data_IF_334570416151
#
_entry.id   IF_334570416151
#
_cell.length_a   1.000
_cell.length_b   1.000
_cell.length_c   1.000
_cell.angle_alpha   90.00
_cell.angle_beta   90.00
_cell.angle_gamma   90.00
#
_symmetry.space_group_name_H-M   'P 1'
#
loop_
_entity.id
_entity.type
_entity.pdbx_description
1 polymer ?
#
# COMPACT_ATOMS: atom_id res chain seq x y z
N UNK A 1 21.98 6.51 -9.13
CA UNK A 1 21.52 7.07 -8.13
C UNK A 1 22.12 6.88 -7.14
N UNK A 2 21.99 8.02 -6.16
CA UNK A 2 22.25 8.43 -4.55
C UNK A 2 21.50 8.11 -3.81
N UNK A 3 19.73 8.09 -3.97
CA UNK A 3 19.14 7.85 -3.46
C UNK A 3 19.11 6.13 -3.01
N UNK A 4 18.80 5.65 -1.90
CA UNK A 4 18.99 4.02 -1.86
C UNK A 4 17.29 3.96 -1.42
N UNK A 5 17.16 2.69 -2.10
CA UNK A 5 15.74 2.07 -2.13
C UNK A 5 15.36 1.19 -1.01
N UNK A 6 14.52 1.28 -0.44
CA UNK A 6 14.57 0.66 0.93
C UNK A 6 12.69 0.34 0.79
N UNK A 7 13.27 -1.35 1.34
CA UNK A 7 11.95 -2.25 1.70
C UNK A 7 12.33 -2.60 2.86
N UNK A 8 10.34 -2.65 3.57
CA UNK A 8 10.58 -3.58 4.70
C UNK A 8 9.58 -5.19 4.68
N UNK A 9 10.00 -6.11 4.96
CA UNK A 9 9.67 -7.36 4.52
C UNK A 9 9.83 -8.61 5.84
N UNK A 10 7.97 -8.91 5.78
CA UNK A 10 8.07 -9.82 6.47
C UNK A 10 7.34 -10.78 5.53
N UNK A 11 7.98 -11.80 5.95
CA UNK A 11 7.29 -12.74 4.78
C UNK A 11 7.78 -14.67 5.65
N UNK A 12 7.14 -15.47 5.20
CA UNK A 12 6.67 -16.52 5.58
C UNK A 12 6.33 -17.71 4.17
N UNK A 13 6.56 -18.97 4.60
CA UNK A 13 6.06 -20.07 3.85
C UNK A 13 4.53 -20.11 3.42
N UNK A 14 3.78 -18.97 4.12
CA UNK A 14 2.22 -18.99 3.95
C UNK A 14 1.51 -17.93 3.59
N UNK A 15 2.61 -17.24 3.26
CA UNK A 15 2.20 -15.73 2.30
C UNK A 15 2.95 -15.64 1.16
N UNK A 16 2.89 -14.34 0.24
CA UNK A 16 3.09 -14.31 -1.00
C UNK A 16 4.42 -12.39 -0.77
N UNK A 17 4.34 -11.90 0.45
CA UNK A 17 4.99 -10.74 0.45
C UNK A 17 6.44 -11.43 0.05
N UNK A 18 7.09 -12.05 0.28
CA UNK A 18 8.22 -11.83 -0.03
C UNK A 18 8.42 -12.20 -2.02
N UNK A 19 7.28 -13.06 -2.47
CA UNK A 19 7.42 -12.67 -4.42
C UNK A 19 6.59 -11.58 -4.63
N UNK A 20 6.07 -10.65 -3.47
CA UNK A 20 5.77 -9.22 -4.21
C UNK A 20 6.77 -8.23 -3.87
N UNK A 21 7.67 -8.48 -2.67
CA UNK A 21 8.95 -7.86 -3.05
C UNK A 21 10.05 -7.80 -4.18
N UNK A 22 10.17 -9.32 -4.02
CA UNK A 22 11.00 -9.89 -5.53
C UNK A 22 10.29 -9.36 -6.66
N UNK A 23 9.36 -9.42 -6.71
CA UNK A 23 8.65 -8.71 -7.99
C UNK A 23 9.11 -7.05 -8.31
N UNK A 24 9.16 -6.72 -7.31
CA UNK A 24 9.14 -5.17 -6.97
C UNK A 24 10.68 -5.02 -6.89
N UNK A 25 11.69 -5.60 -6.31
CA UNK A 25 13.36 -5.13 -6.74
C UNK A 25 13.92 -5.57 -7.90
N UNK A 26 12.68 -6.72 -8.77
CA UNK A 26 13.37 -7.19 -9.71
C UNK A 26 13.31 -6.20 -10.84
N UNK A 27 11.74 -5.69 -11.09
CA UNK A 27 11.62 -4.56 -11.66
C UNK A 27 12.50 -3.23 -11.36
N UNK A 28 12.72 -2.63 -10.65
CA UNK A 28 13.51 -1.49 -10.01
C UNK A 28 15.22 -2.06 -10.98
N UNK A 29 15.57 -3.15 -11.13
CA UNK A 29 16.69 -3.71 -11.47
C UNK A 29 17.10 -3.60 -13.06
N UNK A 30 15.58 -3.67 -13.57
CA UNK A 30 15.53 -3.91 -15.29
C UNK A 30 15.80 -2.27 -15.05
N UNK A 31 15.65 -1.17 -14.10
CA UNK A 31 15.87 0.29 -14.50
C UNK A 31 17.17 0.78 -14.24
N UNK A 32 17.36 0.20 -13.28
CA UNK A 32 19.14 0.32 -11.57
C UNK A 32 19.55 -0.93 -11.52
N UNK A 33 20.81 -1.26 -11.74
CA UNK A 33 21.01 -2.30 -11.87
C UNK A 33 22.60 -2.06 -10.53
N UNK A 34 22.65 -1.08 -10.48
CA UNK A 34 23.77 -0.51 -9.18
C UNK A 34 23.17 0.36 -7.97
N UNK A 35 21.92 0.37 -8.23
CA UNK A 35 21.02 1.41 -6.73
C UNK A 35 21.57 0.50 -6.04
N UNK A 36 21.66 0.87 -4.26
CA UNK A 36 21.94 0.30 -3.26
C UNK A 36 20.00 0.22 -2.75
N UNK A 37 19.89 -1.20 -2.75
CA UNK A 37 18.63 -1.37 -2.29
C UNK A 37 19.15 -1.89 -0.89
N UNK A 38 18.05 -1.51 0.19
CA UNK A 38 17.93 -1.93 1.52
C UNK A 38 17.17 -2.57 2.03
N UNK A 39 17.50 -3.93 2.33
CA UNK A 39 16.09 -4.54 2.57
C UNK A 39 15.91 -4.75 4.37
N UNK A 40 15.02 -4.31 5.16
CA UNK A 40 15.10 -4.15 6.34
C UNK A 40 14.21 -5.06 6.82
N UNK A 41 14.29 -6.47 7.79
CA UNK A 41 13.37 -7.58 7.74
C UNK A 41 13.52 -7.84 9.19
N UNK A 42 12.74 -9.11 9.70
CA UNK A 42 13.37 -9.53 11.51
C UNK A 42 13.68 -11.20 11.36
N UNK A 43 14.22 -11.18 12.40
CA UNK A 43 15.22 -12.44 12.35
C UNK A 43 14.60 -13.76 11.63
N UNK A 44 13.48 -13.93 11.69
CA UNK A 44 12.65 -15.21 11.35
C UNK A 44 12.86 -14.79 10.05
N UNK A 45 12.36 -13.49 9.53
CA UNK A 45 12.03 -13.25 7.95
C UNK A 45 13.57 -13.58 7.03
N UNK A 46 14.52 -13.15 7.75
CA UNK A 46 16.17 -12.89 7.07
C UNK A 46 16.39 -14.84 7.28
N UNK A 47 15.68 -15.47 8.15
CA UNK A 47 16.58 -17.02 7.90
C UNK A 47 15.25 -17.86 6.65
N UNK A 48 13.99 -17.06 6.37
CA UNK A 48 13.62 -17.67 5.40
C UNK A 48 13.79 -17.15 4.26
N UNK A 49 14.14 -15.92 3.55
CA UNK A 49 15.03 -15.19 3.02
C UNK A 49 16.12 -16.12 1.97
N UNK A 50 17.30 -16.14 3.02
CA UNK A 50 18.07 -17.26 2.64
C UNK A 50 18.34 -18.22 1.90
N UNK A 51 17.21 -19.12 1.75
CA UNK A 51 16.59 -20.17 0.83
C UNK A 51 16.67 -19.75 -0.60
N UNK A 52 16.33 -18.58 -0.50
CA UNK A 52 16.27 -17.48 -2.15
C UNK A 52 17.67 -16.94 -2.40
N UNK A 53 18.39 -17.45 -3.25
CA UNK A 53 19.88 -17.09 -3.23
C UNK A 53 19.71 -16.01 -4.63
N UNK A 54 19.14 -15.94 -5.81
CA UNK A 54 18.47 -15.41 -6.69
C UNK A 54 17.40 -13.78 -6.52
N UNK A 55 17.08 -14.14 -5.35
CA UNK A 55 16.13 -13.04 -4.28
C UNK A 55 17.24 -12.13 -4.06
N UNK A 56 18.20 -13.12 -2.56
CA UNK A 56 19.21 -12.36 -2.24
C UNK A 56 20.74 -11.32 -2.74
N UNK A 57 20.44 -11.61 -4.29
CA UNK A 57 21.51 -11.06 -5.30
C UNK A 57 20.82 -9.82 -5.46
N UNK A 58 19.78 -9.77 -5.59
CA UNK A 58 19.09 -8.44 -5.97
C UNK A 58 19.52 -7.27 -5.02
N UNK A 59 19.20 -7.59 -3.59
CA UNK A 59 19.34 -6.60 -2.29
C UNK A 59 20.82 -6.00 -2.29
N UNK A 60 21.49 -5.39 -1.90
CA UNK A 60 22.97 -4.50 -1.62
C UNK A 60 23.22 -4.94 0.07
N UNK A 61 21.77 -4.37 0.93
CA UNK A 61 22.26 -4.75 2.40
C UNK A 61 21.11 -4.79 2.84
N UNK A 62 21.34 -6.38 3.67
CA UNK A 62 20.30 -6.87 4.68
C UNK A 62 19.97 -6.54 5.93
N UNK A 63 18.96 -5.51 6.43
CA UNK A 63 19.36 -5.16 7.85
C UNK A 63 17.96 -5.93 8.74
N UNK A 64 18.52 -6.67 9.82
CA UNK A 64 18.11 -7.17 10.87
C UNK A 64 17.48 -6.19 11.78
N UNK A 65 15.87 -6.07 11.78
CA UNK A 65 15.35 -5.20 12.74
C UNK A 65 14.92 -5.87 13.93
N UNK A 66 15.22 -5.19 15.56
CA UNK A 66 14.41 -6.38 16.64
C UNK A 66 13.21 -5.79 16.96
N UNK A 67 12.20 -7.01 16.62
CA UNK A 67 11.03 -6.46 16.49
C UNK A 67 10.26 -7.16 17.36
N UNK A 68 9.34 -7.32 18.46
CA UNK A 68 8.82 -8.41 19.63
C UNK A 68 8.21 -9.50 18.73
N UNK A 69 8.59 -10.65 19.24
CA UNK A 69 8.19 -11.58 18.75
C UNK A 69 6.44 -11.96 18.79
N UNK A 70 6.00 -11.96 19.84
CA UNK A 70 4.08 -11.66 20.38
C UNK A 70 3.75 -10.58 19.15
N UNK A 71 4.31 -9.72 18.27
CA UNK A 71 3.75 -8.98 17.24
C UNK A 71 3.47 -9.85 16.29
N UNK A 72 2.07 -9.88 15.79
CA UNK A 72 1.76 -10.37 14.66
C UNK A 72 2.21 -10.13 13.01
N UNK A 73 2.53 -10.63 12.43
CA UNK A 73 2.89 -10.81 10.98
C UNK A 73 2.46 -8.80 10.45
N UNK A 74 1.42 -8.01 10.68
CA UNK A 74 0.96 -6.87 10.24
C UNK A 74 1.79 -6.14 11.03
N UNK A 75 1.65 -6.14 12.48
CA UNK A 75 2.27 -5.20 13.17
C UNK A 75 4.11 -5.20 13.01
N UNK A 76 4.68 -6.66 13.22
CA UNK A 76 5.97 -6.83 12.73
C UNK A 76 6.24 -5.81 11.73
N UNK A 77 5.08 -6.09 10.31
CA UNK A 77 5.65 -5.18 8.94
C UNK A 77 5.36 -3.33 9.36
N UNK A 78 4.86 -2.89 10.44
CA UNK A 78 4.25 -1.75 10.45
C UNK A 78 5.54 -1.32 11.71
N UNK A 79 6.18 -2.17 12.31
CA UNK A 79 7.28 -1.33 13.18
C UNK A 79 8.50 -1.35 12.37
N UNK A 80 8.74 -2.46 11.19
CA UNK A 80 9.91 -2.18 10.41
C UNK A 80 9.53 -0.96 9.62
N UNK A 81 8.31 -0.54 9.00
CA UNK A 81 8.27 0.54 8.39
C UNK A 81 7.92 2.00 8.85
N UNK A 82 7.70 1.93 10.19
CA UNK A 82 7.26 2.86 10.60
C UNK A 82 8.88 3.44 11.39
N UNK A 83 9.75 2.28 11.27
CA UNK A 83 11.59 2.18 11.55
C UNK A 83 12.75 2.84 10.83
N UNK A 84 12.10 2.94 9.48
CA UNK A 84 13.12 2.60 8.53
C UNK A 84 13.98 3.63 8.54
N UNK A 85 13.72 5.11 8.57
CA UNK A 85 14.83 6.13 8.76
C UNK A 85 16.02 5.86 9.82
N UNK A 86 15.45 5.37 10.79
CA UNK A 86 16.10 5.10 12.48
C UNK A 86 16.78 4.20 11.48
N UNK A 87 17.38 3.19 10.69
CA UNK A 87 18.35 1.87 10.68
C UNK A 87 19.31 2.17 8.83
N UNK A 88 18.61 3.54 8.40
CA UNK A 88 19.03 3.20 6.77
C UNK A 88 19.77 5.27 6.89
N UNK A 89 20.79 5.16 6.54
CA UNK A 89 21.89 6.33 6.37
C UNK A 89 21.60 6.95 4.96
N UNK A 90 22.02 8.73 4.82
CA UNK A 90 21.77 8.81 3.40
C UNK A 90 20.08 9.29 2.73
N UNK A 91 20.25 10.01 1.71
CA UNK A 91 18.61 9.96 1.48
C UNK A 91 18.03 8.60 1.04
N UNK A 92 16.84 8.36 1.23
CA UNK A 92 15.76 7.13 1.14
C UNK A 92 14.58 7.28 0.13
N UNK A 93 14.38 6.30 -0.77
CA UNK A 93 12.97 6.32 -1.14
C UNK A 93 12.53 4.59 -0.39
N UNK A 94 11.47 5.02 0.20
CA UNK A 94 10.96 3.43 0.78
C UNK A 94 9.95 3.52 -0.18
N UNK A 95 9.79 2.25 -0.63
CA UNK A 95 8.40 1.41 -1.30
C UNK A 95 8.01 0.05 -0.95
N UNK A 96 6.74 0.50 -0.29
CA UNK A 96 5.98 -1.22 0.18
C UNK A 96 5.91 -2.65 -1.27
N UNK A 97 6.15 -3.45 -0.86
CA UNK A 97 6.06 -4.91 -1.35
C UNK A 97 5.98 -5.01 -2.48
N UNK A 98 4.16 -4.62 -2.39
CA UNK A 98 3.01 -4.48 -4.17
C UNK A 98 3.33 -3.54 -4.70
N UNK A 99 4.40 -2.78 -5.03
CA UNK A 99 5.24 -1.59 -6.19
C UNK A 99 5.75 -2.69 -7.29
N UNK A 100 5.53 -1.82 -8.54
CA UNK A 100 6.17 -2.40 -10.00
C UNK A 100 7.35 -1.01 -9.91
N UNK A 101 8.52 -1.15 -10.59
CA UNK A 101 8.81 -0.32 -10.96
C UNK A 101 8.98 -0.43 -12.56
N UNK A 102 8.28 0.71 -13.59
CA UNK A 102 8.10 1.12 -14.68
C UNK A 102 8.57 1.76 -15.56
N UNK A 103 9.63 2.74 -14.58
CA UNK A 103 10.65 3.76 -15.51
C UNK A 103 11.60 3.79 -14.65
N UNK A 104 12.94 4.62 -15.15
CA UNK A 104 13.72 5.20 -13.74
C UNK A 104 13.55 5.80 -13.33
N UNK A 105 14.20 6.11 -12.29
CA UNK A 105 13.98 7.10 -10.61
C UNK A 105 14.83 7.81 -10.62
N UNK A 106 15.69 8.57 -11.82
CA UNK A 106 16.66 9.16 -11.09
C UNK A 106 16.72 10.65 -10.49
N UNK A 107 15.23 11.09 -11.30
CA UNK A 107 14.74 12.42 -10.74
C UNK A 107 14.59 12.71 -9.28
N UNK A 108 14.20 10.99 -8.55
CA UNK A 108 13.95 11.50 -7.34
C UNK A 108 15.12 12.11 -6.28
N UNK A 109 16.59 11.80 -7.08
CA UNK A 109 17.63 12.66 -6.30
C UNK A 109 17.94 14.15 -6.49
N UNK A 110 16.98 14.84 -7.19
CA UNK A 110 16.92 16.56 -7.47
C UNK A 110 15.89 16.44 -6.33
N UNK A 111 15.31 15.93 -5.56
CA UNK A 111 14.65 16.51 -4.52
C UNK A 111 15.23 16.78 -3.23
N UNK A 112 15.00 18.15 -2.61
CA UNK A 112 15.69 19.22 -1.77
C UNK A 112 14.31 19.08 -0.65
N UNK A 113 13.44 18.30 -0.57
CA UNK A 113 12.71 18.47 0.57
C UNK A 113 13.25 17.69 1.47
N UNK A 114 12.57 17.43 2.65
CA UNK A 114 12.43 16.62 4.16
C UNK A 114 11.94 15.48 4.02
N UNK A 115 10.85 15.23 3.14
CA UNK A 115 10.14 14.37 3.40
C UNK A 115 9.19 14.60 2.10
N UNK A 116 8.96 13.68 0.89
CA UNK A 116 7.44 13.70 0.22
C UNK A 116 6.93 12.36 0.14
N UNK A 117 5.53 12.20 -0.16
CA UNK A 117 4.63 11.19 -0.63
C UNK A 117 3.75 11.67 -1.37
N UNK A 118 2.83 10.85 -2.08
CA UNK A 118 1.73 10.78 -2.74
C UNK A 118 0.32 10.81 -1.95
N UNK A 119 -0.33 12.03 -2.41
CA UNK A 119 -1.59 12.14 -1.29
C UNK A 119 -2.60 10.74 -2.23
N UNK A 120 -2.99 10.28 -0.82
CA UNK A 120 -4.24 8.89 -0.96
C UNK A 120 -4.91 9.46 -2.04
N UNK A 121 -5.70 8.57 -3.16
CA UNK A 121 -6.45 8.50 -4.20
C UNK A 121 -6.27 9.69 -5.40
N UNK A 122 -4.69 10.58 -5.10
CA UNK A 122 -3.94 11.42 -5.40
C UNK A 122 -5.36 12.72 -5.67
N UNK A 123 -5.81 13.23 -4.99
CA UNK A 123 -6.61 13.86 -4.09
C UNK A 123 -6.43 14.97 -3.35
N UNK A 124 -6.58 16.21 -3.05
CA UNK A 124 -6.69 17.18 -1.77
C UNK A 124 -7.62 16.48 -0.72
N UNK A 125 -7.41 16.04 0.65
CA UNK A 125 -8.45 15.94 1.32
C UNK A 125 -9.69 15.89 1.26
N UNK A 126 -10.05 17.46 1.33
CA UNK A 126 -11.10 17.88 1.11
C UNK A 126 -12.40 17.32 -0.09
N UNK A 127 -11.76 16.40 -1.48
CA UNK A 127 -11.89 16.25 -2.28
C UNK A 127 -11.63 14.67 -2.48
N UNK A 128 -11.67 14.20 -1.45
CA UNK A 128 -11.44 12.54 -1.24
C UNK A 128 -13.04 12.23 -1.14
N UNK A 129 -13.35 11.08 -2.06
CA UNK A 129 -14.68 10.49 -1.74
C UNK A 129 -14.80 9.49 -0.14
N UNK A 130 -13.80 9.01 0.36
CA UNK A 130 -13.62 8.84 0.94
C UNK A 130 -12.81 9.30 2.36
N UNK A 131 -13.15 9.97 3.33
CA UNK A 131 -12.28 10.64 3.92
C UNK A 131 -11.90 9.84 5.42
N UNK A 132 -10.41 9.14 5.30
CA UNK A 132 -9.84 7.87 6.47
C UNK A 132 -10.22 9.06 7.96
N UNK A 133 -10.73 10.12 8.11
CA UNK A 133 -10.82 10.72 9.39
C UNK A 133 -11.20 10.48 10.57
N UNK A 134 -12.13 8.87 10.10
CA UNK A 134 -12.91 8.47 11.07
C UNK A 134 -11.52 7.59 12.31
N UNK A 135 -10.92 7.28 11.23
CA UNK A 135 -9.80 6.54 12.50
C UNK A 135 -9.09 7.35 12.89
N UNK A 136 -8.78 8.52 12.76
CA UNK A 136 -7.57 9.69 12.97
C UNK A 136 -8.45 9.94 14.04
N UNK A 137 -9.78 10.63 14.42
CA UNK A 137 -10.56 11.16 15.09
C UNK A 137 -10.74 9.84 15.93
N UNK A 138 -11.13 9.11 15.99
CA UNK A 138 -11.17 7.84 16.99
C UNK A 138 -9.90 7.16 17.58
N UNK A 139 -8.69 7.57 17.27
CA UNK A 139 -7.50 7.43 17.78
C UNK A 139 -6.67 8.08 18.56
N UNK A 140 -7.27 9.43 17.81
CA UNK A 140 -6.12 10.84 18.22
C UNK A 140 -6.96 11.74 19.05
N UNK A 141 -8.67 11.28 18.99
CA UNK A 141 -9.25 12.80 19.39
C UNK A 141 -9.46 14.19 18.29
N UNK A 142 -8.61 13.84 17.21
CA UNK A 142 -8.62 15.06 17.09
C UNK A 142 -9.61 14.78 15.22
N UNK A 143 -9.93 16.11 15.25
CA UNK A 143 -10.31 16.63 14.03
C UNK A 143 -9.43 17.13 12.74
N UNK A 144 -9.04 16.11 11.94
CA UNK A 144 -7.90 16.58 11.10
C UNK A 144 -8.58 17.12 9.93
N UNK A 145 -10.07 17.31 9.18
CA UNK A 145 -10.44 18.00 8.37
C UNK A 145 -10.03 19.38 7.45
N UNK A 146 -9.15 19.99 7.96
CA UNK A 146 -8.22 20.88 8.01
C UNK A 146 -6.78 20.73 7.12
N UNK A 147 -6.90 19.65 7.72
CA UNK A 147 -5.58 19.09 6.68
C UNK A 147 -5.13 18.62 5.15
N UNK A 148 -4.55 19.61 4.21
CA UNK A 148 -4.75 19.84 2.83
C UNK A 148 -4.61 18.66 2.35
N UNK A 149 -3.49 17.26 2.57
CA UNK A 149 -3.88 16.05 1.81
C UNK A 149 -3.50 15.19 3.11
N UNK A 150 -4.38 13.41 2.59
CA UNK A 150 -3.97 12.54 3.78
C UNK A 150 -2.95 11.65 2.41
N UNK A 151 -1.79 11.47 3.09
CA UNK A 151 -0.56 10.57 2.30
C UNK A 151 -0.57 9.34 2.29
N UNK A 152 -0.62 8.33 1.33
CA UNK A 152 -0.35 7.50 0.99
C UNK A 152 1.25 6.80 1.64
N UNK A 153 1.18 5.88 2.36
CA UNK A 153 2.36 5.72 2.72
C UNK A 153 3.34 4.49 2.07
N UNK A 154 2.63 4.45 1.35
CA UNK A 154 3.60 3.40 0.28
C UNK A 154 4.89 3.58 -0.23
N UNK A 155 4.79 4.53 -1.14
CA UNK A 155 6.13 5.64 -1.88
C UNK A 155 6.34 6.53 -0.53
N UNK A 156 7.28 6.59 -0.24
CA UNK A 156 8.03 7.99 0.86
C UNK A 156 9.45 7.94 0.46
N UNK A 157 9.88 9.76 -0.16
CA UNK A 157 11.00 9.87 -0.23
C UNK A 157 11.41 10.64 1.70
N UNK A 158 12.90 10.16 1.69
CA UNK A 158 13.22 11.38 3.12
C UNK A 158 14.75 11.25 2.97
N UNK A 159 14.52 12.57 3.31
CA UNK A 159 16.37 12.97 3.01
C UNK A 159 16.83 12.99 4.45
N UNK A 160 18.13 12.48 4.33
CA UNK A 160 18.71 12.24 5.55
C UNK A 160 19.35 13.44 6.78
N UNK A 161 18.41 14.02 7.22
CA UNK A 161 18.82 14.94 8.58
C UNK A 161 18.11 14.99 9.87
N UNK A 162 18.38 15.65 11.02
CA UNK A 162 17.56 15.14 12.20
C UNK A 162 16.39 15.49 12.46
N UNK A 163 15.97 16.31 11.50
CA UNK A 163 14.18 16.35 11.53
C UNK A 163 13.51 15.32 10.87
N UNK A 164 14.16 14.68 9.74
CA UNK A 164 13.73 13.45 9.23
C UNK A 164 13.62 12.31 10.47
N UNK A 165 14.68 11.79 10.88
CA UNK A 165 15.15 11.20 11.93
C UNK A 165 13.71 11.19 12.95
N UNK A 166 13.81 12.58 13.52
CA UNK A 166 12.79 12.69 14.82
C UNK A 166 11.31 12.56 14.11
N UNK A 167 11.08 12.93 13.22
CA UNK A 167 9.27 12.22 12.63
C UNK A 167 9.45 11.20 12.35
N UNK A 168 10.47 9.93 11.95
CA UNK A 168 10.12 9.05 11.95
C UNK A 168 10.31 8.52 13.01
N UNK A 169 11.18 8.73 13.72
CA UNK A 169 10.37 8.28 15.81
C UNK A 169 8.73 8.51 16.31
N UNK A 170 8.76 9.97 15.49
CA UNK A 170 7.02 10.29 16.06
C UNK A 170 6.55 9.07 15.42
N UNK A 171 6.02 9.07 14.12
CA UNK A 171 5.31 8.34 13.29
C UNK A 171 5.42 6.71 14.38
N UNK A 172 6.83 6.38 14.30
CA UNK A 172 6.50 4.93 15.49
C UNK A 172 6.03 5.32 16.65
N UNK A 173 6.25 6.29 17.32
CA UNK A 173 5.45 5.78 18.77
C UNK A 173 4.01 6.51 18.08
N UNK A 174 3.49 7.58 17.94
CA UNK A 174 1.96 7.30 16.80
C UNK A 174 1.55 6.21 16.49
N UNK A 175 1.98 5.28 15.58
CA UNK A 175 1.17 4.50 15.24
C UNK A 175 1.49 3.03 16.65
N UNK A 176 2.48 2.67 17.53
CA UNK A 176 2.08 1.97 18.50
C UNK A 176 1.22 2.54 19.80
N UNK A 177 1.00 3.76 19.61
CA UNK A 177 0.06 4.22 20.49
C UNK A 177 -1.55 3.86 20.03
N UNK A 178 -1.36 4.21 18.42
CA UNK A 178 -2.59 3.86 17.70
C UNK A 178 -3.06 2.42 17.83
N UNK A 179 -2.05 0.86 17.46
CA UNK A 179 -1.75 0.05 17.60
C UNK A 179 -2.26 -0.86 18.60
N UNK A 180 -1.32 -0.29 19.58
CA UNK A 180 -1.84 -1.21 21.12
C UNK A 180 -2.39 -0.53 22.52
N UNK A 181 -2.75 0.67 21.79
CA UNK A 181 -4.19 1.20 22.87
C UNK A 181 -5.05 1.61 22.37
N UNK A 182 -5.25 1.11 21.05
CA UNK A 182 -6.46 1.66 20.58
C UNK A 182 -6.78 0.83 19.45
N UNK A 183 -5.97 -0.16 18.90
CA UNK A 183 -6.68 -1.41 18.63
C UNK A 183 -6.55 -1.49 17.02
N UNK A 184 -5.96 -0.15 16.52
CA UNK A 184 -6.15 0.29 15.18
C UNK A 184 -4.31 0.16 14.75
N UNK A 185 -4.11 -1.00 13.97
CA UNK A 185 -2.69 -1.21 13.54
C UNK A 185 -2.55 -0.56 11.98
N UNK A 186 -3.12 0.42 11.50
CA UNK A 186 -3.36 0.98 9.91
C UNK A 186 -1.99 1.76 10.78
N UNK A 187 -0.70 2.09 9.94
CA UNK A 187 -0.14 3.26 9.70
C UNK A 187 -0.29 4.58 9.08
N UNK A 188 -1.37 5.01 8.03
CA UNK A 188 -1.71 6.18 7.93
C UNK A 188 -1.81 6.99 8.85
N UNK A 189 -3.00 6.82 9.48
CA UNK A 189 -3.22 7.95 10.68
C UNK A 189 -2.50 8.04 11.06
N UNK A 190 -1.37 7.66 12.00
CA UNK A 190 -0.17 7.77 12.74
C UNK A 190 0.51 8.70 11.78
N UNK A 191 0.73 8.81 10.35
CA UNK A 191 1.73 9.14 9.47
C UNK A 191 1.17 10.75 9.15
N UNK A 192 -0.33 10.60 9.00
CA UNK A 192 -0.96 12.20 9.52
C UNK A 192 -0.68 12.89 10.57
N UNK A 193 -1.08 12.36 11.68
CA UNK A 193 -0.28 13.08 13.17
C UNK A 193 0.91 13.20 13.12
N UNK A 194 2.11 12.45 13.03
CA UNK A 194 3.59 12.90 12.81
C UNK A 194 3.65 14.14 11.45
N UNK A 195 2.66 14.04 10.57
CA UNK A 195 2.57 15.19 9.68
C UNK A 195 2.53 16.41 10.47
N UNK A 196 1.46 16.26 10.52
CA UNK A 196 0.66 17.65 11.96
C UNK A 196 1.24 17.77 12.96
N UNK A 197 2.14 17.12 13.78
CA UNK A 197 2.89 17.54 14.67
C UNK A 197 4.28 18.50 14.48
N UNK A 198 4.80 18.00 13.51
CA UNK A 198 6.02 18.41 12.88
C UNK A 198 5.56 19.91 11.54
N UNK A 199 4.87 20.21 11.73
CA UNK A 199 3.82 21.58 11.21
C UNK A 199 3.66 21.23 9.46
N UNK A 200 3.51 19.67 9.57
CA UNK A 200 2.75 19.67 7.78
C UNK A 200 4.29 19.43 6.86
N UNK A 201 5.59 19.09 7.18
CA UNK A 201 6.56 18.72 6.54
C UNK A 201 6.35 18.13 5.16
N UNK A 202 5.72 17.13 4.89
CA UNK A 202 5.40 16.27 3.87
C UNK A 202 5.00 17.10 2.70
N UNK A 203 5.93 16.95 1.72
CA UNK A 203 5.72 17.51 0.68
C UNK A 203 4.65 16.96 -0.37
N UNK A 204 4.28 17.13 -1.26
CA UNK A 204 3.67 16.43 -2.52
C UNK A 204 4.30 16.10 -3.60
N UNK A 205 4.71 14.60 -4.15
CA UNK A 205 5.69 13.84 -4.64
C UNK A 205 4.55 14.19 -5.96
N UNK A 206 5.02 14.09 -6.95
CA UNK A 206 4.31 13.62 -8.42
C UNK A 206 3.49 12.13 -8.63
N UNK A 207 2.43 11.90 -8.66
CA UNK A 207 1.42 11.01 -8.54
C UNK A 207 2.17 9.94 -9.47
N UNK A 208 2.81 10.38 -10.16
CA UNK A 208 3.55 8.81 -11.71
C UNK A 208 4.31 7.74 -10.29
N UNK A 209 4.85 8.71 -9.19
CA UNK A 209 5.95 7.63 -8.08
C UNK A 209 5.17 7.05 -7.09
N UNK A 210 3.69 7.08 -7.51
CA UNK A 210 2.59 6.00 -6.61
C UNK A 210 1.32 6.19 -7.58
N UNK A 211 1.66 5.44 -8.74
CA UNK A 211 0.12 4.98 -9.06
C UNK A 211 -0.99 4.27 -8.21
N UNK A 212 -2.09 4.65 -7.43
CA UNK A 212 -2.46 3.94 -6.82
C UNK A 212 -3.64 3.70 -7.83
N UNK A 213 -3.76 2.41 -8.89
CA UNK A 213 -4.35 2.09 -9.41
C UNK A 213 -5.64 1.29 -9.32
N UNK A 214 -5.79 1.60 -7.48
CA UNK A 214 -7.35 1.05 -7.47
C UNK A 214 -8.14 1.91 -7.24
N UNK A 215 -7.49 2.87 -6.80
CA UNK A 215 -8.23 4.22 -6.63
C UNK A 215 -8.40 4.81 -7.55
N UNK A 216 -7.43 4.75 -8.51
CA UNK A 216 -7.40 6.07 -9.71
C UNK A 216 -6.44 5.51 -10.52
N UNK A 217 -6.97 5.87 -11.78
CA UNK A 217 -5.98 5.28 -13.07
C UNK A 217 -5.35 6.55 -13.41
N UNK A 218 -5.62 7.71 -12.90
CA UNK A 218 -4.84 9.45 -13.57
C UNK A 218 -3.49 8.99 -13.67
N UNK A 219 -2.58 8.61 -13.15
CA UNK A 219 -1.38 8.61 -13.52
C UNK A 219 -0.55 6.88 -14.18
N UNK A 220 -1.60 5.60 -14.36
CA UNK A 220 -1.37 4.88 -14.84
C UNK A 220 -0.26 4.62 -15.77
N UNK A 221 -1.05 5.62 -16.85
CA UNK A 221 0.07 5.46 -18.38
C UNK A 221 1.31 5.70 -17.90
N UNK A 222 1.84 7.17 -17.59
CA UNK A 222 2.68 7.37 -17.45
C UNK A 222 3.60 7.35 -15.82
N UNK A 223 2.68 5.96 -15.37
CA UNK A 223 3.50 5.50 -13.64
C UNK A 223 4.96 5.32 -13.96
N UNK A 224 6.35 5.67 -12.83
CA UNK A 224 7.06 5.35 -12.76
C UNK A 224 6.96 4.19 -11.75
N UNK A 225 6.00 4.28 -10.56
CA UNK A 225 5.71 3.16 -10.01
C UNK A 225 4.61 2.94 -10.17
N UNK A 226 3.90 1.85 -10.04
CA UNK A 226 2.69 1.22 -9.87
C UNK A 226 2.47 0.67 -8.63
N UNK A 227 1.35 0.54 -7.33
CA UNK A 227 1.06 0.49 -6.60
C UNK A 227 -0.32 -0.58 -6.64
N UNK A 228 -0.33 -2.07 -6.42
CA UNK A 228 -1.22 -2.81 -6.39
C UNK A 228 -1.33 -3.13 -5.40
N UNK A 229 -2.18 -2.24 -4.21
CA UNK A 229 -2.05 -3.10 -2.49
C UNK A 229 -3.40 -4.19 -3.03
N UNK A 230 -3.37 -4.60 -2.21
CA UNK A 230 -4.47 -5.59 -2.29
C UNK A 230 -5.63 -5.17 -1.38
N UNK A 231 -6.97 -5.19 -1.82
CA UNK A 231 -8.50 -5.08 -1.55
C UNK A 231 -8.88 -6.58 -1.90
N UNK A 232 -8.52 -7.32 -0.73
CA UNK A 232 -9.40 -8.21 -0.74
C UNK A 232 -10.99 -8.05 -0.45
N UNK A 233 -11.73 -7.65 -1.34
CA UNK A 233 -12.70 -7.54 -1.13
C UNK A 233 -13.83 -9.34 -1.24
N UNK A 234 -13.29 -10.02 -1.38
CA UNK A 234 -13.48 -11.02 -1.69
C UNK A 234 -12.91 -12.45 -0.99
N UNK A 235 -12.72 -12.64 0.02
CA UNK A 235 -12.05 -13.66 1.07
C UNK A 235 -11.58 -15.14 0.01
N UNK A 236 -10.92 -15.07 -0.06
CA UNK A 236 -10.50 -16.48 -1.06
C UNK A 236 -10.94 -16.39 -2.65
N UNK A 237 -10.54 -15.29 -3.14
CA UNK A 237 -10.37 -15.27 -4.58
C UNK A 237 -8.86 -14.78 -4.88
N UNK A 238 -8.56 -15.31 -6.05
CA UNK A 238 -7.10 -15.47 -6.18
C UNK A 238 -6.87 -13.90 -7.15
N UNK A 239 -7.62 -13.06 -7.35
CA UNK A 239 -7.45 -12.20 -7.68
C UNK A 239 -8.48 -10.50 -7.35
N UNK A 240 -7.88 -9.86 -7.27
CA UNK A 240 -8.51 -8.22 -6.77
C UNK A 240 -9.15 -8.08 -8.55
N UNK A 241 -10.22 -7.49 -8.69
CA UNK A 241 -10.53 -6.46 -10.18
C UNK A 241 -10.12 -6.07 -10.61
N UNK A 242 -8.59 -5.10 -10.03
CA UNK A 242 -7.49 -4.85 -10.56
C UNK A 242 -6.20 -5.32 -10.33
N UNK A 243 -6.42 -6.27 -9.67
CA UNK A 243 -4.88 -6.86 -9.96
C UNK A 243 -4.98 -8.70 -9.91
N UNK A 244 -4.06 -9.14 -10.48
CA UNK A 244 -3.73 -10.70 -10.52
C UNK A 244 -2.90 -10.75 -9.58
N UNK A 245 -2.97 -12.00 -8.69
CA UNK A 245 -1.69 -12.49 -8.14
C UNK A 245 -1.20 -13.70 -8.83
N UNK A 246 -1.44 -14.25 -9.95
CA UNK A 246 -0.97 -14.88 -10.58
C UNK A 246 0.46 -15.06 -10.90
N UNK A 247 0.98 -13.86 -11.56
CA UNK A 247 2.45 -13.73 -11.31
C UNK A 247 3.25 -14.41 -9.36
N UNK A 248 2.94 -13.91 -8.83
CA UNK A 248 3.34 -13.89 -7.76
C UNK A 248 3.00 -15.99 -7.20
N UNK A 249 2.45 -16.03 -7.58
CA UNK A 249 1.74 -17.68 -7.33
C UNK A 249 3.14 -18.29 -8.49
N UNK A 250 2.93 -18.28 -9.30
CA UNK A 250 4.03 -18.57 -10.18
C UNK A 250 5.60 -18.57 -9.58
N UNK A 251 6.04 -17.04 -9.37
CA UNK A 251 7.41 -17.22 -8.95
C UNK A 251 7.53 -18.19 -7.54
N UNK A 252 6.76 -18.21 -6.27
CA UNK A 252 6.58 -18.90 -5.54
C UNK A 252 6.85 -20.69 -5.69
N UNK A 253 5.63 -21.52 -6.97
CA UNK A 253 5.94 -22.22 -7.17
C UNK A 253 7.16 -22.31 -7.98
N UNK A 254 7.91 -21.76 -8.75
CA UNK A 254 9.32 -22.08 -9.20
C UNK A 254 10.29 -21.37 -8.69
N UNK A 255 10.22 -20.69 -7.27
CA UNK A 255 11.10 -20.27 -6.84
C UNK A 255 11.91 -19.34 -7.32
N UNK A 256 11.77 -18.88 -8.66
CA UNK A 256 12.73 -17.83 -10.01
C UNK A 256 11.74 -16.67 -10.32
N UNK A 257 12.76 -16.16 -11.11
CA UNK A 257 12.27 -15.51 -12.03
C UNK A 257 12.40 -16.29 -13.60
N UNK A 258 11.56 -16.79 -14.14
CA UNK A 258 11.42 -17.39 -15.48
C UNK A 258 11.62 -16.12 -16.57
N UNK A 259 11.83 -16.57 -17.61
CA UNK A 259 12.48 -15.51 -18.91
C UNK A 259 10.31 -15.46 -19.34
N UNK A 260 9.48 -15.87 -18.97
CA UNK A 260 8.18 -15.76 -18.83
C UNK A 260 7.53 -14.43 -17.77
N UNK A 261 7.55 -14.46 -16.90
CA UNK A 261 7.60 -14.15 -15.59
C UNK A 261 8.50 -12.67 -15.48
N UNK A 262 9.68 -12.88 -16.48
CA UNK A 262 10.66 -11.40 -16.93
C UNK A 262 9.73 -10.73 -17.36
N UNK A 263 9.26 -11.53 -18.54
CA UNK A 263 8.31 -10.49 -19.63
C UNK A 263 7.04 -9.81 -19.06
N UNK A 264 6.39 -11.04 -18.26
CA UNK A 264 5.24 -10.57 -17.64
C UNK A 264 5.53 -9.10 -16.39
N UNK A 265 6.52 -8.80 -15.67
CA UNK A 265 6.96 -7.54 -15.01
C UNK A 265 7.59 -6.62 -15.68
N UNK A 266 7.59 -6.85 -16.70
CA UNK A 266 8.54 -5.58 -17.52
C UNK A 266 7.52 -4.93 -18.08
N UNK A 267 6.17 -5.94 -18.58
CA UNK A 267 4.97 -5.35 -18.87
C UNK A 267 3.58 -5.60 -18.07
N UNK A 268 3.80 -5.04 -16.93
CA UNK A 268 2.97 -5.27 -15.59
C UNK A 268 1.84 -4.62 -15.72
N UNK A 269 1.56 -3.09 -16.59
CA UNK A 269 0.44 -2.60 -16.76
C UNK A 269 -0.53 -3.22 -17.72
N UNK A 270 -0.33 -4.59 -18.30
CA UNK A 270 -1.05 -5.60 -19.14
C UNK A 270 -1.13 -6.47 -18.21
N UNK A 271 0.01 -7.16 -17.75
CA UNK A 271 -0.13 -8.74 -17.18
C UNK A 271 -0.48 -8.46 -15.53
N UNK A 272 -0.59 -7.69 -14.97
CA UNK A 272 -0.79 -7.61 -13.68
C UNK A 272 -2.58 -6.94 -13.01
N UNK A 273 -3.35 -6.58 -14.72
CA UNK A 273 -4.60 -6.40 -14.81
C UNK A 273 -5.05 -7.76 -14.81
N UNK A 274 -6.25 -7.59 -13.64
CA UNK A 274 -7.33 -8.71 -13.81
C UNK A 274 -8.40 -8.39 -15.37
N UNK A 275 -9.12 -9.10 -15.70
CA UNK A 275 -10.01 -8.73 -16.94
C UNK A 275 -11.17 -8.08 -15.78
N UNK A 276 -11.22 -7.09 -15.68
CA UNK A 276 -12.52 -6.24 -15.18
C UNK A 276 -13.22 -5.12 -15.31
N UNK A 277 -14.18 -4.73 -15.38
CA UNK A 277 -15.02 -2.88 -15.92
C UNK A 277 -14.47 -2.39 -14.58
N UNK A 278 -13.57 -1.54 -15.09
CA UNK A 278 -13.42 -0.38 -14.33
C UNK A 278 -15.25 0.18 -13.78
N UNK A 279 -14.42 0.44 -12.00
CA UNK A 279 -16.37 0.64 -11.35
C UNK A 279 -16.09 2.46 -11.06
N UNK A 280 -17.44 3.14 -11.28
CA UNK A 280 -17.39 4.53 -11.26
C UNK A 280 -16.72 4.96 -10.22
N UNK A 281 -16.57 5.62 -9.62
CA UNK A 281 -16.60 6.62 -8.36
C UNK A 281 -17.70 6.02 -6.86
N UNK A 282 -18.61 6.36 -7.82
CA UNK A 282 -20.30 6.79 -6.79
C UNK A 282 -20.58 5.03 -6.80
N UNK A 283 -20.01 4.16 -7.86
CA UNK A 283 -20.35 2.89 -7.21
C UNK A 283 -19.44 1.82 -6.25
N UNK A 284 -18.01 2.61 -6.36
CA UNK A 284 -16.84 2.31 -4.64
C UNK A 284 -17.79 3.14 -3.46
N UNK A 285 -18.30 4.34 -3.88
CA UNK A 285 -18.66 4.68 -2.55
C UNK A 285 -19.82 3.98 -1.69
N UNK A 286 -20.37 3.55 -2.73
CA UNK A 286 -21.39 2.07 -2.16
C UNK A 286 -20.77 0.57 -1.83
N UNK A 287 -19.83 0.62 -2.80
CA UNK A 287 -19.18 -0.90 -2.22
C UNK A 287 -18.28 -0.71 -1.22
N UNK A 288 -17.83 0.21 -1.01
CA UNK A 288 -16.71 0.58 0.90
C UNK A 288 -18.08 0.61 2.01
N UNK A 289 -18.91 1.31 1.65
CA UNK A 289 -20.08 1.50 2.91
C UNK A 289 -19.73 0.53 3.91
N UNK A 290 -20.37 0.21 4.80
CA UNK A 290 -20.71 -0.66 6.02
C UNK A 290 -22.20 -1.58 5.00
N UNK A 291 -23.03 -0.97 4.51
CA UNK A 291 -23.87 -1.79 3.63
C UNK A 291 -23.82 -2.54 2.58
N UNK A 292 -22.80 -1.99 1.78
CA UNK A 292 -22.48 -2.49 0.30
C UNK A 292 -21.51 -4.06 0.62
N UNK A 293 -20.55 -3.78 2.18
CA UNK A 293 -19.64 -4.60 2.19
C UNK A 293 -20.73 -5.94 2.59
N UNK A 294 -21.41 -5.45 3.81
CA UNK A 294 -22.60 -6.78 4.32
C UNK A 294 -23.65 -7.40 3.21
N UNK A 295 -23.82 -6.52 2.45
CA UNK A 295 -24.88 -6.89 1.06
C UNK A 295 -23.83 -7.66 0.24
N UNK A 296 -22.82 -6.97 -0.42
CA UNK A 296 -21.78 -8.13 -1.32
C UNK A 296 -21.24 -9.31 -0.47
N UNK A 297 -20.68 -9.51 0.84
CA UNK A 297 -20.63 -10.70 1.73
C UNK A 297 -22.31 -11.46 1.58
N UNK A 298 -23.05 -11.18 2.07
CA UNK A 298 -24.43 -11.94 1.64
C UNK A 298 -24.82 -12.35 0.52
N UNK A 299 -24.37 -11.39 -0.73
CA UNK A 299 -24.91 -12.16 -1.71
C UNK A 299 -24.05 -13.64 -1.92
N UNK A 300 -22.83 -12.94 -2.21
CA UNK A 300 -21.80 -14.11 -2.67
C UNK A 300 -21.91 -15.57 -1.86
N UNK A 301 -22.35 -15.29 -0.38
CA UNK A 301 -22.34 -16.65 0.68
C UNK A 301 -23.79 -17.11 -0.07
N UNK A 302 -24.51 -17.11 -0.25
CA UNK A 302 -25.78 -17.31 -1.10
C UNK A 302 -26.35 -17.72 0.10
N UNK A 303 -27.68 -18.39 -0.53
CA UNK A 303 -28.64 -18.75 0.43
C UNK A 303 -29.85 -18.06 0.75
N UNK A 304 -30.31 -18.59 1.99
CA UNK A 304 -31.70 -18.01 2.53
C UNK A 304 -31.79 -16.02 2.64
N UNK A 305 -30.49 -15.98 3.41
CA UNK A 305 -30.57 -14.88 3.44
C UNK A 305 -30.00 -13.52 2.48
N UNK A 306 -29.22 -14.37 1.19
CA UNK A 306 -29.50 -13.68 -0.58
C UNK A 306 -30.52 -13.45 -1.01
N UNK A 307 -31.14 -14.26 -0.83
CA UNK A 307 -32.78 -14.52 -0.98
C UNK A 307 -33.77 -13.76 -0.51
N UNK A 308 -33.36 -13.14 0.75
CA UNK A 308 -34.52 -12.14 1.34
C UNK A 308 -33.99 -10.89 0.78
N UNK A 309 -32.91 -10.94 1.08
CA UNK A 309 -31.82 -9.15 0.76
C UNK A 309 -32.13 -8.66 -0.27
N UNK A 310 -32.39 -9.70 -1.80
CA UNK A 310 -32.83 -9.24 -2.92
C UNK A 310 -34.33 -9.35 -2.91
N UNK A 311 -35.15 -9.84 -2.37
CA UNK A 311 -36.89 -9.54 -2.24
C UNK A 311 -36.95 -8.13 -1.60
N UNK A 312 -36.14 -7.96 -0.45
CA UNK A 312 -36.00 -6.14 0.03
C UNK A 312 -35.70 -5.40 -0.97
N UNK A 313 -34.86 -5.91 -1.62
CA UNK A 313 -34.26 -5.04 -2.75
C UNK A 313 -35.09 -4.07 -3.63
N UNK A 314 -36.01 -5.52 -4.07
CA UNK A 314 -36.83 -5.59 -5.13
C UNK A 314 -37.94 -4.36 -4.68
N UNK A 315 -38.29 -4.56 -3.18
CA UNK A 315 -39.60 -3.61 -2.76
C UNK A 315 -39.35 -2.34 -2.52
N UNK A 316 -37.89 -2.08 -2.10
CA UNK A 316 -37.22 -0.81 -1.94
C UNK A 316 -37.26 -0.08 -3.02
N UNK A 317 -36.87 -0.63 -3.83
CA UNK A 317 -37.03 -0.55 -5.62
C UNK A 317 -38.01 0.35 -5.87
N UNK A 318 -39.47 -0.90 -5.45
CA UNK A 318 -40.97 -0.18 -5.81
C UNK A 318 -40.98 0.94 -4.81
N UNK A 319 -40.65 1.12 -3.48
CA UNK A 319 -41.06 2.04 -2.99
C UNK A 319 -40.65 3.45 -3.60
N UNK A 320 -39.16 3.44 -3.91
CA UNK A 320 -38.47 4.55 -4.38
C UNK A 320 -39.40 5.36 -5.44
N UNK A 321 -39.65 4.20 -6.86
CA UNK A 321 -40.04 4.43 -7.59
C UNK A 321 -41.74 5.45 -7.83
N UNK A 322 -42.32 4.84 -6.69
CA UNK A 322 -43.61 5.41 -5.98
C UNK A 322 -43.01 6.75 -5.42
N UNK A 323 -42.47 7.21 -4.91
CA UNK A 323 -41.87 8.35 -4.17
C UNK A 323 -41.62 9.20 -4.74
N UNK A 324 -40.81 8.93 -5.89
CA UNK A 324 -40.33 9.90 -7.15
C UNK A 324 -41.24 10.34 -8.02
N UNK A 325 -42.33 9.79 -8.34
CA UNK A 325 -43.75 10.38 -9.15
C UNK A 325 -44.75 11.27 -8.62
N UNK A 326 -44.21 11.31 -7.02
CA UNK A 326 -45.04 12.01 -6.36
C UNK A 326 -44.83 13.54 -6.75
N UNK A 327 -43.10 13.57 -6.66
CA UNK A 327 -42.42 15.05 -7.06
C UNK A 327 -42.19 15.43 -8.80
#
# INVERSE_FOLDING_TARGET
>A
MKTKIVYALIASENDLFLEECWTSIYSLRTFHDDVCVVLLVDQNTKQYIEQFEDFCKLITEIKVVPVPQEYTAKQKSRELKTKTRLYVDGPMLFLDNDTVICRPLDDIDNLTCDIAAVPENHLPLAKMPFKPLGSVKSVFGIDASDSKFYFNSGVIYAADNERTHSFFKKWNENWKFSCFEKGNSQDEPSFLMANREFGNIIEELPGIYNAQVQMSLKYFADAAIVHWWHMNFIENQDYSPYFSQSIYKTIKRERRISKETDWLIRNCKQSFVSPSMPVGIDHMYFLFSPAGKIFNKIYKEGGIASALMLKAAIILEKIHKISNRKK
#
